data_IF_528593512167
#
_entry.id   IF_528593512167
#
_cell.length_a   1.000
_cell.length_b   1.000
_cell.length_c   1.000
_cell.angle_alpha   90.00
_cell.angle_beta   90.00
_cell.angle_gamma   90.00
#
_symmetry.space_group_name_H-M   'P 1'
#
loop_
_entity.id
_entity.type
_entity.pdbx_description
1 polymer ?
#
# COMPACT_ATOMS: atom_id res chain seq x y z
N UNK A 1 4.42 7.91 -3.00
CA UNK A 1 6.33 8.83 -3.15
C UNK A 1 5.63 10.63 -2.94
N UNK A 2 6.72 11.39 -1.97
CA UNK A 2 7.18 12.54 -2.62
C UNK A 2 6.90 12.96 -4.06
N UNK A 3 6.23 14.17 -3.74
CA UNK A 3 6.09 14.89 -5.14
C UNK A 3 7.35 15.19 -5.53
N UNK A 4 7.75 14.95 -6.39
CA UNK A 4 9.06 15.49 -7.41
C UNK A 4 9.80 14.15 -7.81
N UNK A 5 9.68 13.06 -6.65
CA UNK A 5 10.49 11.87 -7.38
C UNK A 5 10.50 11.51 -8.74
N UNK A 6 11.78 11.25 -9.47
CA UNK A 6 11.48 11.15 -10.79
C UNK A 6 10.54 9.86 -11.54
N UNK A 7 9.55 9.31 -12.48
CA UNK A 7 9.27 8.49 -12.96
C UNK A 7 9.66 7.11 -12.54
N UNK A 8 11.25 7.13 -13.32
CA UNK A 8 12.45 5.52 -13.62
C UNK A 8 12.94 5.19 -12.28
N UNK A 9 12.34 6.09 -10.92
CA UNK A 9 13.09 5.45 -9.90
C UNK A 9 11.70 5.24 -8.87
N UNK A 10 10.86 5.49 -9.33
CA UNK A 10 9.24 5.16 -8.77
C UNK A 10 8.91 3.89 -9.29
N UNK A 11 9.55 3.77 -10.33
CA UNK A 11 9.48 2.36 -11.29
C UNK A 11 9.96 1.31 -10.73
N UNK A 12 11.07 1.72 -10.60
CA UNK A 12 12.27 1.05 -9.74
C UNK A 12 12.15 0.22 -8.95
N UNK A 13 11.74 1.37 -7.85
CA UNK A 13 11.17 1.15 -6.45
C UNK A 13 9.82 -0.23 -6.73
N UNK A 14 9.50 0.32 -6.89
CA UNK A 14 8.01 -0.70 -7.24
C UNK A 14 8.14 -2.05 -8.15
N UNK A 15 9.39 -2.26 -8.71
CA UNK A 15 9.54 -3.20 -9.01
C UNK A 15 10.65 -4.60 -8.03
N UNK A 16 11.42 -3.68 -7.31
CA UNK A 16 12.02 -4.22 -6.02
C UNK A 16 11.09 -4.36 -5.42
N UNK A 17 10.32 -3.82 -4.67
CA UNK A 17 9.66 -4.39 -3.67
C UNK A 17 8.66 -5.53 -3.89
N UNK A 18 8.21 -5.61 -5.31
CA UNK A 18 6.89 -6.62 -5.64
C UNK A 18 8.06 -7.72 -5.89
N UNK A 19 9.43 -7.77 -6.17
CA UNK A 19 9.99 -8.49 -6.31
C UNK A 19 10.63 -8.96 -4.88
N UNK A 20 10.78 -7.93 -4.12
CA UNK A 20 11.24 -8.90 -2.77
C UNK A 20 10.22 -8.88 -1.72
N UNK A 21 8.68 -9.05 -1.63
CA UNK A 21 7.24 -9.25 -1.59
C UNK A 21 7.22 -10.62 -1.70
N UNK A 22 7.50 -11.04 -2.82
CA UNK A 22 6.94 -12.45 -3.21
C UNK A 22 8.28 -13.48 -3.18
N UNK A 23 9.22 -13.22 -2.43
CA UNK A 23 10.52 -14.06 -1.95
C UNK A 23 9.84 -15.39 -1.07
N UNK A 24 10.23 -16.48 -0.66
CA UNK A 24 9.37 -17.40 -0.10
C UNK A 24 9.75 -16.81 1.67
N UNK A 25 10.77 -16.16 2.27
CA UNK A 25 11.24 -15.52 3.55
C UNK A 25 10.41 -14.59 3.42
N UNK A 26 10.32 -13.37 2.91
CA UNK A 26 9.66 -12.18 3.43
C UNK A 26 8.34 -12.85 3.25
N UNK A 27 7.43 -13.67 2.28
CA UNK A 27 6.04 -13.78 2.12
C UNK A 27 6.06 -15.09 3.57
N UNK A 28 6.60 -16.03 4.20
CA UNK A 28 6.09 -16.14 5.63
C UNK A 28 6.18 -15.45 6.30
N UNK A 29 7.47 -14.59 6.66
CA UNK A 29 7.02 -13.65 7.57
C UNK A 29 5.79 -12.67 7.97
N UNK A 30 5.51 -12.41 6.87
CA UNK A 30 4.45 -11.30 6.86
C UNK A 30 3.02 -12.32 7.13
N UNK A 31 3.29 -13.56 6.62
CA UNK A 31 1.75 -14.30 7.30
C UNK A 31 1.62 -14.73 9.16
N UNK A 32 3.59 -15.17 9.45
CA UNK A 32 2.98 -15.35 10.47
C UNK A 32 3.20 -13.92 11.75
N UNK A 33 3.15 -12.67 10.75
CA UNK A 33 2.95 -11.52 11.31
C UNK A 33 1.38 -11.20 11.30
N UNK A 34 0.72 -12.50 10.88
CA UNK A 34 -1.08 -11.92 10.42
C UNK A 34 -1.42 -11.30 9.56
N UNK A 35 -0.20 -10.22 8.23
CA UNK A 35 -0.57 -10.45 7.22
C UNK A 35 -0.70 -11.11 6.11
N UNK A 36 -1.27 -10.52 4.86
CA UNK A 36 -1.22 -11.43 3.66
C UNK A 36 -0.41 -10.73 2.68
N UNK A 37 0.80 -11.10 1.97
CA UNK A 37 1.21 -10.72 1.11
C UNK A 37 0.53 -10.30 -0.33
N UNK A 38 0.77 -8.83 -0.41
CA UNK A 38 -0.18 -8.54 -1.93
C UNK A 38 0.65 -8.04 -2.98
N UNK A 39 0.35 -8.38 -4.13
CA UNK A 39 1.22 -8.20 -5.18
C UNK A 39 0.60 -6.99 -6.17
N UNK A 40 0.14 -6.09 -5.39
CA UNK A 40 -0.48 -4.99 -6.32
C UNK A 40 1.04 -4.23 -6.64
N UNK A 41 0.99 -3.60 -7.92
CA UNK A 41 1.89 -2.90 -8.68
C UNK A 41 1.33 -1.10 -8.00
N UNK A 42 2.37 -0.18 -8.46
CA UNK A 42 2.27 0.86 -8.13
C UNK A 42 1.18 1.54 -8.39
N UNK A 43 0.53 1.48 -9.63
CA UNK A 43 -0.72 2.06 -9.92
C UNK A 43 -2.41 1.44 -9.26
N UNK A 44 -1.77 0.07 -8.91
CA UNK A 44 -3.22 -0.77 -8.07
C UNK A 44 -3.21 0.09 -6.40
N UNK A 45 -1.90 0.12 -6.43
CA UNK A 45 -1.52 0.21 -4.72
C UNK A 45 -1.85 2.21 -5.04
N UNK A 46 -1.84 2.87 -6.09
CA UNK A 46 -2.46 4.23 -5.65
C UNK A 46 -3.93 4.29 -6.19
N UNK A 47 -5.10 3.31 -6.65
CA UNK A 47 -6.25 3.23 -6.97
C UNK A 47 -6.43 2.87 -5.33
N UNK A 48 -6.18 1.68 -4.48
CA UNK A 48 -6.27 1.22 -3.61
C UNK A 48 -6.59 2.51 -2.28
N UNK A 49 -5.40 3.41 -2.18
CA UNK A 49 -5.04 4.39 -1.19
C UNK A 49 -6.67 5.62 -1.48
N UNK A 50 -6.77 5.83 -2.95
CA UNK A 50 -7.56 6.34 -3.10
C UNK A 50 -8.92 6.18 -2.50
N UNK A 51 -9.17 4.78 -3.02
CA UNK A 51 -10.56 4.37 -2.88
C UNK A 51 -10.71 4.60 -1.02
N UNK A 52 -9.91 3.34 -0.15
CA UNK A 52 -9.76 3.88 1.23
C UNK A 52 -10.14 5.25 1.78
N UNK A 53 -9.02 5.88 1.55
CA UNK A 53 -9.05 7.50 1.77
C UNK A 53 -10.93 7.88 1.71
N UNK A 54 -11.42 7.48 0.46
CA UNK A 54 -12.87 7.72 0.37
C UNK A 54 -14.20 7.13 1.08
N UNK A 55 -13.33 5.70 1.37
CA UNK A 55 -14.43 4.82 2.23
C UNK A 55 -14.31 5.11 4.15
N UNK A 56 -12.93 5.57 3.86
CA UNK A 56 -12.89 6.13 5.96
C UNK A 56 -12.82 7.18 6.21
N UNK A 57 -13.05 8.25 5.04
CA UNK A 57 -13.92 9.47 4.89
C UNK A 57 -15.12 9.37 5.62
N UNK A 58 -15.70 8.62 4.78
CA UNK A 58 -17.77 8.17 5.15
C UNK A 58 -17.87 7.86 6.39
N UNK A 59 -16.83 6.62 6.95
CA UNK A 59 -17.46 6.00 7.98
C UNK A 59 -16.56 6.98 9.33
N UNK A 60 -15.96 7.68 9.03
CA UNK A 60 -15.11 8.68 9.99
C UNK A 60 -16.35 10.29 10.40
N UNK A 61 -17.14 10.70 9.26
CA UNK A 61 -17.81 11.58 9.16
C UNK A 61 -19.29 10.39 9.64
N UNK A 62 -20.07 9.76 9.00
CA UNK A 62 -20.61 8.83 9.94
C UNK A 62 -20.80 8.33 11.42
N UNK A 63 -19.77 8.34 11.75
CA UNK A 63 -19.74 7.79 13.57
C UNK A 63 -19.31 9.24 14.06
N UNK A 64 -18.96 10.19 13.82
CA UNK A 64 -18.60 11.57 14.16
C UNK A 64 -17.39 11.29 15.06
N UNK A 65 -16.73 10.74 14.95
CA UNK A 65 -15.06 10.35 15.20
C UNK A 65 -13.95 11.05 14.79
N UNK A 66 -13.23 11.42 15.83
CA UNK A 66 -12.02 12.44 15.82
C UNK A 66 -11.47 11.66 16.65
N UNK A 67 -9.97 12.54 16.01
CA UNK A 67 -8.77 12.23 16.70
C UNK A 67 -7.82 13.25 17.22
N UNK A 68 -7.33 13.57 18.38
CA UNK A 68 -7.27 14.81 19.34
C UNK A 68 -5.97 14.92 19.08
#
# INVERSE_FOLDING_TARGET
MPKGVPQAIRDKLSATVLASVTTPEVATRLRDEGAEPSRMDAAAFGAFIAEERTRWAQVVRAGAINVD
#
